data_IF_760570866688
#
_entry.id   IF_760570866688
#
_cell.length_a   1.000
_cell.length_b   1.000
_cell.length_c   1.000
_cell.angle_alpha   90.00
_cell.angle_beta   90.00
_cell.angle_gamma   90.00
#
_symmetry.space_group_name_H-M   'P 1'
#
loop_
_entity.id
_entity.type
_entity.pdbx_description
1 polymer ?
#
# COMPACT_ATOMS: atom_id res chain seq x y z
N UNK A 1 -5.83 -8.09 -3.10
CA UNK A 1 -6.81 -7.02 -3.50
C UNK A 1 -6.95 -5.69 -3.59
N UNK A 2 -6.98 -4.67 -4.49
CA UNK A 2 -7.47 -3.74 -3.81
C UNK A 2 -9.29 -3.19 -3.73
N UNK A 3 -9.75 -2.80 -2.86
CA UNK A 3 -10.84 -2.53 -2.55
C UNK A 3 -11.53 -0.66 -3.18
N UNK A 4 -10.26 0.01 -4.02
CA UNK A 4 -10.63 0.95 -4.24
C UNK A 4 -11.73 0.77 -5.78
N UNK A 5 -12.41 1.91 -5.72
CA UNK A 5 -13.16 3.05 -4.73
C UNK A 5 -13.91 2.13 -3.85
N UNK A 6 -13.80 2.31 -2.64
CA UNK A 6 -14.40 1.73 -1.82
C UNK A 6 -16.09 1.49 -1.62
N UNK A 7 -15.97 0.13 -1.69
CA UNK A 7 -17.64 -0.04 -1.45
C UNK A 7 -18.05 -1.07 -0.30
N UNK A 8 -19.28 -1.39 0.04
CA UNK A 8 -19.21 -2.72 1.20
C UNK A 8 -19.02 -3.98 0.44
N UNK A 9 -17.95 -4.50 0.92
CA UNK A 9 -17.64 -5.97 0.51
C UNK A 9 -18.17 -7.34 1.19
N UNK A 10 -19.01 -8.31 0.93
CA UNK A 10 -19.38 -9.26 1.87
C UNK A 10 -17.91 -9.94 2.37
N UNK A 11 -18.16 -10.51 3.69
CA UNK A 11 -16.95 -11.49 4.72
C UNK A 11 -16.75 -12.50 3.21
N UNK A 12 -17.62 -13.69 2.90
CA UNK A 12 -17.55 -14.08 1.99
C UNK A 12 -16.45 -13.98 0.62
N UNK A 13 -16.43 -13.11 0.60
CA UNK A 13 -15.53 -12.16 -0.94
C UNK A 13 -13.96 -12.08 0.00
N UNK A 14 -14.01 -11.08 1.15
CA UNK A 14 -12.54 -11.33 2.28
C UNK A 14 -11.91 -12.40 2.54
N UNK A 15 -13.11 -13.39 2.70
CA UNK A 15 -12.08 -15.00 3.25
C UNK A 15 -11.33 -15.40 2.00
N UNK A 16 -11.89 -15.14 1.41
CA UNK A 16 -10.92 -15.24 -0.65
C UNK A 16 -9.61 -14.73 -0.76
N UNK A 17 -9.22 -13.36 0.39
CA UNK A 17 -8.43 -12.87 -0.40
C UNK A 17 -6.66 -12.96 0.63
N UNK A 18 -6.32 -13.06 -0.07
CA UNK A 18 -4.87 -13.13 0.20
C UNK A 18 -4.14 -11.94 1.10
N UNK A 19 -3.60 -11.24 0.55
CA UNK A 19 -3.60 -9.54 0.89
C UNK A 19 -4.82 -8.77 0.53
N UNK A 20 -5.32 -7.79 1.50
CA UNK A 20 -5.85 -7.09 1.36
C UNK A 20 -5.07 -5.61 1.10
N UNK A 21 -5.63 -4.37 0.30
CA UNK A 21 -4.75 -2.99 -0.17
C UNK A 21 -5.48 -2.09 0.30
N UNK A 22 -6.20 -1.83 1.33
CA UNK A 22 -6.86 0.16 1.41
C UNK A 22 -5.86 0.91 1.76
N UNK A 23 -6.38 1.88 1.21
CA UNK A 23 -5.69 3.59 2.13
C UNK A 23 -6.72 3.14 3.77
N UNK A 24 -6.33 4.33 4.39
CA UNK A 24 -7.23 4.20 5.82
C UNK A 24 -8.89 4.57 5.36
N UNK A 25 -8.73 5.37 4.99
CA UNK A 25 -10.27 5.84 4.51
C UNK A 25 -10.87 4.88 3.98
N UNK A 26 -10.53 3.96 3.21
CA UNK A 26 -11.32 2.62 2.39
C UNK A 26 -11.42 1.50 3.69
N UNK A 27 -10.33 1.73 4.38
CA UNK A 27 -10.54 0.42 5.59
C UNK A 27 -11.92 1.36 6.78
N UNK A 28 -11.59 2.10 6.71
CA UNK A 28 -12.56 2.09 7.99
C UNK A 28 -13.62 2.21 7.31
N UNK A 29 -13.96 2.22 5.77
CA UNK A 29 -15.34 2.14 5.47
C UNK A 29 -15.77 0.58 5.27
N UNK A 30 -14.78 -0.06 5.29
CA UNK A 30 -14.99 -1.95 5.00
C UNK A 30 -15.30 -2.34 6.61
N UNK A 31 -15.25 -1.36 7.75
CA UNK A 31 -15.52 -2.15 9.25
C UNK A 31 -16.77 -0.96 9.40
N UNK A 32 -17.08 0.04 8.80
CA UNK A 32 -18.11 0.53 8.81
C UNK A 32 -18.09 1.45 10.47
N UNK A 33 -16.57 2.34 10.37
CA UNK A 33 -15.88 3.14 11.31
C UNK A 33 -15.68 4.02 10.84
N UNK A 34 -15.53 5.24 11.55
CA UNK A 34 -14.68 6.59 11.04
C UNK A 34 -13.15 5.97 11.17
N UNK A 35 -12.12 6.48 10.14
CA UNK A 35 -10.62 6.72 9.85
C UNK A 35 -10.18 6.70 11.23
N UNK A 36 -9.16 5.59 11.31
CA UNK A 36 -8.64 5.59 13.19
C UNK A 36 -7.36 6.74 13.28
N UNK A 37 -7.47 7.88 14.25
CA UNK A 37 -6.76 8.71 14.29
C UNK A 37 -5.34 8.51 14.83
N UNK A 38 -5.06 7.48 15.16
CA UNK A 38 -3.36 6.27 15.19
C UNK A 38 -3.67 5.23 14.84
N UNK A 39 -2.00 4.58 15.07
CA UNK A 39 -1.25 3.26 14.55
C UNK A 39 -2.02 2.27 15.14
N UNK A 40 -2.54 2.55 16.57
CA UNK A 40 -3.26 1.70 17.72
C UNK A 40 -4.67 0.91 16.11
N UNK A 41 -5.45 2.15 16.33
CA UNK A 41 -6.43 2.08 15.50
C UNK A 41 -6.59 1.62 14.47
N UNK A 42 -5.88 2.12 13.51
CA UNK A 42 -5.56 1.51 12.53
C UNK A 42 -5.43 -0.20 12.44
N UNK A 43 -4.65 -0.61 13.18
CA UNK A 43 -3.86 -1.62 13.78
C UNK A 43 -5.56 -2.44 13.92
N UNK A 44 -6.22 -2.43 14.84
CA UNK A 44 -7.30 -2.82 15.36
C UNK A 44 -7.77 -3.02 13.81
N UNK A 45 -8.86 -2.07 13.55
CA UNK A 45 -9.78 -2.11 12.10
C UNK A 45 -8.95 -3.28 11.55
N UNK A 46 -8.30 -2.63 11.03
CA UNK A 46 -7.48 -4.21 9.70
C UNK A 46 -7.60 -5.27 10.28
N UNK A 47 -7.37 -5.89 12.00
CA UNK A 47 -7.52 -7.08 12.62
C UNK A 47 -8.78 -7.43 12.63
N UNK A 48 -9.93 -6.74 12.63
CA UNK A 48 -11.40 -7.14 12.27
C UNK A 48 -11.92 -7.33 11.21
N UNK A 49 -11.24 -7.31 9.97
CA UNK A 49 -11.25 -7.89 8.90
C UNK A 49 -11.20 -9.66 8.82
N UNK A 50 -12.03 -10.35 7.81
CA UNK A 50 -11.70 -11.59 7.93
C UNK A 50 -10.98 -12.21 6.73
N UNK A 51 -9.79 -10.95 7.22
CA UNK A 51 -8.50 -11.56 5.82
C UNK A 51 -7.27 -11.63 6.54
N UNK A 52 -6.30 -12.68 6.13
CA UNK A 52 -5.68 -12.80 6.91
C UNK A 52 -4.21 -11.62 6.90
N UNK A 53 -4.27 -10.90 5.83
CA UNK A 53 -3.17 -10.36 5.70
C UNK A 53 -3.96 -8.56 5.10
N UNK A 54 -3.55 -7.65 5.82
CA UNK A 54 -3.62 -6.12 5.60
C UNK A 54 -3.01 -5.25 5.53
N UNK A 55 -2.27 -4.88 4.42
CA UNK A 55 -1.44 -3.91 3.48
C UNK A 55 -2.10 -2.38 3.92
N UNK A 56 -1.81 -1.42 4.70
CA UNK A 56 -2.65 -0.30 4.77
C UNK A 56 -1.98 1.05 3.91
N UNK A 57 -2.53 1.86 2.91
CA UNK A 57 -1.74 2.50 2.26
C UNK A 57 -1.84 4.21 2.80
N UNK A 58 -0.38 4.41 3.60
CA UNK A 58 -0.95 5.85 4.09
C UNK A 58 0.26 7.12 3.34
N UNK A 59 -0.21 7.07 2.38
CA UNK A 59 0.63 8.06 1.51
C UNK A 59 2.10 8.32 1.95
N UNK A 60 2.64 10.26 2.21
CA UNK A 60 3.86 9.76 2.41
C UNK A 60 4.29 9.29 3.61
N UNK A 61 3.52 8.89 4.94
CA UNK A 61 3.69 8.31 6.06
C UNK A 61 4.31 6.71 5.18
N UNK A 62 3.83 6.11 4.08
CA UNK A 62 4.40 4.76 3.61
C UNK A 62 3.33 3.72 3.48
N UNK A 63 3.47 2.79 4.33
CA UNK A 63 2.14 1.58 4.33
C UNK A 63 2.17 0.70 5.72
N UNK A 64 1.27 0.37 6.67
CA UNK A 64 1.49 -0.43 7.48
C UNK A 64 0.53 -2.10 6.81
N UNK A 65 1.70 -2.72 7.06
CA UNK A 65 1.39 -4.22 7.36
C UNK A 65 0.85 -5.09 8.64
N UNK A 66 -0.43 -5.16 8.00
CA UNK A 66 -0.88 -6.09 9.54
C UNK A 66 -1.38 -7.40 9.01
N UNK A 67 -1.08 -8.32 10.07
CA UNK A 67 -1.48 -9.47 10.28
C UNK A 67 -1.82 -10.30 11.59
N UNK A 68 -2.18 -11.12 11.49
CA UNK A 68 -2.90 -11.93 12.70
C UNK A 68 -2.02 -11.20 14.21
N UNK A 69 -1.34 -11.86 14.38
CA UNK A 69 -0.03 -11.75 14.92
C UNK A 69 1.16 -10.46 15.31
N UNK A 70 0.83 -10.03 13.99
CA UNK A 70 2.10 -8.23 14.31
C UNK A 70 1.64 -7.37 13.35
N UNK A 71 2.15 -6.35 13.60
CA UNK A 71 2.16 -4.98 12.31
C UNK A 71 4.00 -4.82 12.03
N UNK A 72 3.72 -4.42 11.26
CA UNK A 72 4.88 -3.40 10.06
C UNK A 72 4.44 -2.51 9.50
N UNK A 73 5.34 -0.96 10.34
CA UNK A 73 5.30 0.04 9.79
C UNK A 73 6.40 0.12 8.47
N UNK A 74 5.98 0.35 7.26
CA UNK A 74 7.23 0.73 5.98
C UNK A 74 7.00 2.09 5.43
N UNK A 75 8.27 2.75 6.08
CA UNK A 75 8.37 4.01 5.48
C UNK A 75 7.92 4.42 4.31
N UNK A 76 7.76 5.67 3.52
CA UNK A 76 8.23 6.09 2.12
C UNK A 76 9.31 6.69 2.26
N UNK A 77 9.76 7.02 1.01
CA UNK A 77 11.27 8.05 0.78
C UNK A 77 10.43 9.32 0.85
N UNK A 78 11.01 10.21 1.59
CA UNK A 78 10.79 11.73 1.14
C UNK A 78 11.07 12.09 -0.45
N UNK A 79 10.09 12.76 -0.32
CA UNK A 79 9.68 12.93 -2.49
C UNK A 79 9.17 14.17 -2.17
N UNK A 80 9.33 15.33 -3.52
CA UNK A 80 8.87 16.44 -3.70
C UNK A 80 7.49 15.93 -4.69
N UNK A 81 6.55 15.72 -4.15
CA UNK A 81 5.14 15.46 -4.83
C UNK A 81 4.67 16.16 -6.07
N UNK A 82 4.63 15.86 -7.49
CA UNK A 82 3.89 16.52 -8.42
C UNK A 82 2.68 16.34 -8.65
N UNK A 83 2.20 14.81 -8.54
CA UNK A 83 0.60 14.29 -9.38
C UNK A 83 0.74 12.75 -8.43
N UNK A 84 -0.45 12.82 -7.18
CA UNK A 84 -0.22 11.48 -6.90
C UNK A 84 -1.46 10.49 -7.37
N UNK A 85 -1.93 10.90 -8.73
CA UNK A 85 -3.14 10.08 -9.61
C UNK A 85 -1.95 8.91 -9.94
N UNK A 86 -2.73 7.16 -9.87
CA UNK A 86 -2.16 6.34 -9.98
C UNK A 86 -0.82 5.56 -9.22
N UNK A 87 -0.08 6.89 -8.11
CA UNK A 87 0.71 6.03 -6.89
C UNK A 87 0.08 4.62 -6.14
N UNK A 88 -1.52 4.51 -6.21
CA UNK A 88 -2.07 3.39 -5.39
C UNK A 88 -1.89 2.01 -6.77
N UNK A 89 -2.28 2.52 -7.85
CA UNK A 89 -2.24 1.69 -8.50
C UNK A 89 -0.75 1.06 -8.85
N UNK A 90 0.42 1.81 -8.98
CA UNK A 90 1.80 1.21 -8.88
C UNK A 90 2.23 0.84 -7.42
N UNK A 91 1.67 1.03 -6.64
CA UNK A 91 2.17 0.27 -5.25
C UNK A 91 1.09 -1.05 -5.53
N UNK A 92 0.18 -1.43 -6.05
CA UNK A 92 -0.45 -2.56 -6.04
C UNK A 92 -0.01 -3.21 -7.00
N UNK A 93 0.67 -2.47 -8.11
CA UNK A 93 1.18 -3.37 -9.32
C UNK A 93 2.89 -4.22 -8.57
N UNK A 94 3.74 -3.47 -8.44
CA UNK A 94 4.71 -3.84 -8.01
C UNK A 94 4.71 -4.91 -6.83
N UNK A 95 3.71 -4.37 -5.77
CA UNK A 95 3.43 -5.26 -4.92
C UNK A 95 3.39 -6.90 -5.39
N UNK A 96 2.36 -6.62 -6.68
CA UNK A 96 1.77 -8.05 -7.14
C UNK A 96 2.66 -8.87 -8.05
N UNK A 97 3.79 -8.23 -8.44
CA UNK A 97 4.40 -7.88 -9.22
C UNK A 97 6.16 -9.10 -8.27
N UNK A 98 6.33 -8.35 -7.19
CA UNK A 98 7.51 -8.97 -6.31
C UNK A 98 6.36 -10.47 -5.45
N UNK A 99 5.30 -10.33 -5.25
CA UNK A 99 4.87 -12.10 -4.66
C UNK A 99 4.75 -12.59 -5.73
N UNK A 100 4.68 -12.64 -6.84
CA UNK A 100 4.50 -13.50 -8.42
C UNK A 100 5.67 -13.88 -8.95
N UNK A 101 7.14 -13.48 -8.03
CA UNK A 101 8.24 -13.81 -8.08
C UNK A 101 8.92 -14.43 -6.91
N UNK A 102 7.47 -14.77 -5.58
CA UNK A 102 7.91 -15.31 -4.62
C UNK A 102 9.00 -14.51 -3.48
N UNK A 103 8.92 -13.23 -3.80
CA UNK A 103 9.32 -12.28 -2.52
C UNK A 103 9.03 -12.14 -1.56
N UNK A 104 9.38 -11.89 -0.52
CA UNK A 104 8.58 -12.20 0.52
C UNK A 104 7.74 -10.65 0.85
N UNK A 105 6.81 -10.72 1.86
CA UNK A 105 5.92 -10.05 1.85
C UNK A 105 6.13 -8.72 2.27
N UNK A 106 7.13 -8.46 3.29
CA UNK A 106 7.81 -7.24 3.95
C UNK A 106 8.70 -6.21 2.77
N UNK A 107 9.36 -7.37 1.99
CA UNK A 107 9.76 -6.44 1.09
C UNK A 107 9.39 -6.57 -0.34
N UNK A 108 8.27 -7.07 -0.41
CA UNK A 108 7.79 -6.65 -1.52
C UNK A 108 6.44 -5.54 -0.84
N UNK A 109 6.10 -5.03 0.14
CA UNK A 109 5.47 -4.00 0.66
C UNK A 109 6.69 -3.11 0.70
N UNK A 110 7.55 -2.71 0.65
CA UNK A 110 8.70 -2.18 0.78
C UNK A 110 8.69 -1.64 -0.93
N UNK A 111 8.78 -2.48 -2.00
CA UNK A 111 9.40 -2.13 -3.02
C UNK A 111 7.67 -2.00 -3.44
N UNK A 112 6.99 -1.79 -3.44
CA UNK A 112 5.34 -1.17 -3.62
C UNK A 112 5.77 0.13 -2.92
N UNK A 113 6.03 0.72 -1.56
CA UNK A 113 5.73 2.10 -1.37
C UNK A 113 6.67 2.68 -2.05
N UNK A 114 8.32 2.21 -3.03
CA UNK A 114 9.00 2.81 -3.36
C UNK A 114 8.50 3.46 -4.79
N UNK A 115 7.56 2.30 -5.42
CA UNK A 115 6.89 2.70 -6.92
C UNK A 115 5.65 3.50 -6.67
N UNK A 116 5.26 3.32 -6.06
CA UNK A 116 4.58 4.45 -5.23
C UNK A 116 4.64 5.90 -5.52
N UNK A 117 5.83 6.12 -4.62
CA UNK A 117 6.51 7.28 -4.39
C UNK A 117 7.17 7.49 -5.16
N UNK A 118 7.97 7.03 -6.59
CA UNK A 118 8.43 7.45 -7.67
C UNK A 118 7.29 7.77 -8.70
N UNK A 119 6.12 7.43 -8.92
CA UNK A 119 4.77 8.06 -9.18
C UNK A 119 4.49 9.35 -9.17
N UNK A 120 4.78 9.03 -8.07
CA UNK A 120 4.15 10.43 -7.50
C UNK A 120 4.77 12.24 -7.76
N UNK A 121 6.22 11.67 -8.21
CA UNK A 121 7.05 12.45 -8.99
C UNK A 121 6.98 12.89 -10.30
N UNK A 122 5.64 12.12 -10.78
CA UNK A 122 5.89 12.32 -12.18
C UNK A 122 4.53 12.59 -12.73
N UNK A 123 3.54 13.29 -14.04
CA UNK A 123 2.64 13.84 -13.96
C UNK A 123 1.77 12.49 -14.26
N UNK A 124 0.29 12.76 -14.02
CA UNK A 124 -0.70 11.57 -14.70
C UNK A 124 -0.58 10.16 -14.09
N UNK A 125 -1.68 9.40 -14.43
CA UNK A 125 -1.41 7.70 -13.68
C UNK A 125 -0.46 6.89 -14.64
N UNK A 126 -1.08 6.36 -15.40
CA UNK A 126 -0.03 5.01 -16.40
C UNK A 126 1.12 5.46 -16.66
N UNK A 127 1.40 6.79 -17.52
CA UNK A 127 2.47 7.59 -17.97
C UNK A 127 3.54 7.51 -16.63
N UNK A 128 3.17 8.03 -15.30
CA UNK A 128 4.28 7.86 -14.24
C UNK A 128 4.37 6.55 -14.10
N UNK A 129 4.12 5.58 -14.27
CA UNK A 129 4.59 4.20 -13.50
C UNK A 129 5.63 4.43 -13.77
N UNK A 130 6.49 3.47 -12.64
CA UNK A 130 7.80 3.53 -12.57
C UNK A 130 8.38 2.09 -13.42
N UNK A 131 9.62 2.04 -13.60
CA UNK A 131 10.14 0.97 -14.04
C UNK A 131 10.94 0.40 -12.99
N UNK A 132 11.62 -0.96 -13.28
CA UNK A 132 11.97 -1.69 -12.11
C UNK A 132 13.60 -1.15 -11.64
N UNK A 133 14.26 -0.47 -12.97
CA UNK A 133 15.26 0.84 -12.82
C UNK A 133 15.18 1.68 -11.94
N UNK A 134 14.13 2.31 -11.91
CA UNK A 134 13.51 3.49 -11.16
C UNK A 134 13.13 3.04 -9.73
N UNK A 135 12.79 2.00 -9.26
CA UNK A 135 12.35 1.21 -8.16
C UNK A 135 13.74 1.38 -7.36
N UNK A 136 15.08 0.66 -7.75
CA UNK A 136 16.26 0.19 -7.57
C UNK A 136 16.44 1.26 -7.33
N UNK A 137 16.87 2.25 -8.23
CA UNK A 137 16.98 3.37 -7.56
C UNK A 137 16.85 4.17 -6.32
N UNK A 138 15.46 4.09 -6.25
CA UNK A 138 14.69 4.65 -5.15
C UNK A 138 15.34 4.38 -3.92
N UNK A 139 15.20 2.87 -3.82
CA UNK A 139 15.49 1.55 -2.73
C UNK A 139 16.87 2.12 -2.64
N UNK A 140 17.69 1.95 -3.25
CA UNK A 140 19.04 1.89 -3.29
C UNK A 140 19.66 3.63 -2.59
N UNK A 141 18.90 4.06 -2.46
CA UNK A 141 19.34 5.93 -1.64
C UNK A 141 19.95 6.44 -2.97
N UNK A 142 19.82 6.21 -4.38
CA UNK A 142 21.13 6.94 -5.46
C UNK A 142 19.94 7.93 -5.87
N UNK A 143 19.05 8.36 -5.57
CA UNK A 143 17.74 9.13 -6.22
C UNK A 143 18.61 10.16 -4.79
N UNK A 144 18.97 10.93 -5.00
CA UNK A 144 19.08 12.28 -4.16
C UNK A 144 17.13 12.82 -3.91
N UNK A 145 17.28 13.15 -2.50
CA UNK A 145 15.81 13.49 -2.42
C UNK A 145 14.88 13.74 -3.67
N UNK A 146 13.95 12.60 -3.97
CA UNK A 146 13.18 12.48 -5.34
C UNK A 146 12.49 13.88 -5.36
#
# INVERSE_FOLDING_TARGET
>A
MNPAPAAPLPDALLRLVDVLVPNAIELAQLVGAEPGGDLDEVVAQARSLPVDTVVVTMGAAGALLVSADDHLVVPAPTIHPLDTTGAGDSFCGALAEALARGVDLSAAVERAVHAGAVTATRPGAQPAMPTTADIEASMSGRAGTL
#
